data_IF_201112058951
#
_entry.id   IF_201112058951
#
_cell.length_a   1.000
_cell.length_b   1.000
_cell.length_c   1.000
_cell.angle_alpha   90.00
_cell.angle_beta   90.00
_cell.angle_gamma   90.00
#
_symmetry.space_group_name_H-M   'P 1'
#
loop_
_entity.id
_entity.type
_entity.pdbx_description
1 polymer ?
#
# COMPACT_ATOMS: atom_id res chain seq x y z
N UNK A 1 2.58 -17.26 -33.19
CA UNK A 1 3.85 -17.48 -32.40
C UNK A 1 3.24 -17.48 -31.01
N UNK A 2 3.59 -19.26 -30.01
CA UNK A 2 3.25 -19.60 -29.38
C UNK A 2 4.19 -20.10 -28.43
N UNK A 3 3.97 -19.12 -26.60
CA UNK A 3 5.21 -19.67 -26.03
C UNK A 3 4.27 -20.95 -25.05
N UNK A 4 4.75 -21.83 -24.81
CA UNK A 4 4.59 -22.53 -24.41
C UNK A 4 5.90 -23.34 -23.31
N UNK A 5 5.65 -23.75 -21.72
CA UNK A 5 6.30 -24.45 -21.47
C UNK A 5 7.17 -25.73 -22.42
N UNK A 6 8.27 -26.19 -21.95
CA UNK A 6 8.42 -27.82 -22.26
C UNK A 6 7.91 -28.37 -21.58
N UNK A 7 7.88 -29.94 -21.62
CA UNK A 7 7.06 -30.45 -21.23
C UNK A 7 7.19 -30.81 -19.39
N UNK A 8 6.18 -30.91 -18.94
CA UNK A 8 5.52 -30.54 -17.47
C UNK A 8 6.68 -29.42 -16.67
N UNK A 9 7.31 -29.09 -17.36
CA UNK A 9 7.86 -27.82 -16.29
C UNK A 9 7.26 -26.77 -15.92
N UNK A 10 7.43 -26.64 -14.79
CA UNK A 10 7.09 -25.07 -13.88
C UNK A 10 7.62 -24.01 -14.41
N UNK A 11 7.08 -23.86 -15.27
CA UNK A 11 7.56 -22.59 -16.03
C UNK A 11 6.71 -20.97 -15.10
N UNK A 12 7.78 -20.04 -14.33
CA UNK A 12 6.97 -19.18 -13.77
C UNK A 12 8.07 -17.73 -14.55
N UNK A 13 7.24 -16.97 -14.65
CA UNK A 13 7.25 -15.34 -15.29
C UNK A 13 7.82 -14.45 -14.52
N UNK A 14 8.25 -14.01 -13.97
CA UNK A 14 8.46 -12.82 -12.89
C UNK A 14 9.38 -11.49 -13.58
N UNK A 15 8.54 -10.41 -13.45
CA UNK A 15 8.95 -8.77 -13.70
C UNK A 15 9.94 -8.57 -12.13
N UNK A 16 9.87 -9.50 -10.87
CA UNK A 16 10.11 -9.07 -9.52
C UNK A 16 11.86 -9.81 -9.25
N UNK A 17 12.40 -8.67 -8.84
CA UNK A 17 14.01 -9.18 -7.92
C UNK A 17 13.76 -10.28 -6.91
N UNK A 18 14.66 -10.82 -6.98
CA UNK A 18 14.83 -11.86 -5.68
C UNK A 18 15.94 -10.93 -4.93
N UNK A 19 15.84 -10.37 -3.72
CA UNK A 19 16.41 -10.34 -2.74
C UNK A 19 17.02 -11.45 -1.48
N UNK A 20 18.47 -11.40 -1.61
CA UNK A 20 18.77 -12.14 -0.86
C UNK A 20 18.94 -11.29 0.53
N UNK A 21 18.47 -11.76 1.71
CA UNK A 21 18.53 -10.31 2.93
C UNK A 21 18.73 -11.56 4.19
N UNK A 22 19.20 -10.77 4.80
CA UNK A 22 19.66 -11.25 6.13
C UNK A 22 18.38 -10.94 7.02
N UNK A 23 17.49 -11.66 7.60
CA UNK A 23 16.54 -11.26 8.38
C UNK A 23 17.09 -11.32 9.85
N UNK A 24 16.48 -10.50 10.86
CA UNK A 24 17.28 -10.40 12.38
C UNK A 24 15.71 -10.01 13.13
N UNK A 25 15.66 -10.54 14.08
CA UNK A 25 14.28 -10.16 14.97
C UNK A 25 14.53 -8.15 15.18
N UNK A 26 13.17 -7.96 15.61
CA UNK A 26 13.36 -6.60 15.59
C UNK A 26 12.73 -6.42 17.42
N UNK A 27 10.99 -6.35 16.83
CA UNK A 27 10.00 -6.64 18.46
C UNK A 27 9.06 -6.67 17.81
N UNK A 28 8.37 -7.26 18.68
CA UNK A 28 6.66 -7.79 18.68
C UNK A 28 6.44 -8.71 17.23
N UNK A 29 7.58 -9.76 17.20
CA UNK A 29 7.00 -10.47 16.32
C UNK A 29 7.42 -10.22 15.00
N UNK A 30 7.71 -8.49 14.40
CA UNK A 30 8.58 -8.15 13.64
C UNK A 30 10.06 -8.22 13.49
N UNK A 31 10.36 -8.94 12.06
CA UNK A 31 11.54 -8.94 11.25
C UNK A 31 12.03 -7.94 11.01
N UNK A 32 13.23 -7.80 10.47
CA UNK A 32 13.69 -6.39 9.89
C UNK A 32 15.21 -6.69 9.24
N UNK A 33 15.07 -6.37 7.48
CA UNK A 33 16.47 -6.67 6.84
C UNK A 33 16.55 -5.35 6.20
N UNK A 34 17.93 -5.32 5.69
CA UNK A 34 18.39 -4.09 5.52
C UNK A 34 18.47 -4.65 3.46
N UNK A 35 17.52 -3.76 2.35
CA UNK A 35 17.93 -3.68 1.38
C UNK A 35 19.12 -3.53 0.86
N UNK A 36 19.54 -3.98 -0.25
CA UNK A 36 20.60 -3.41 -0.67
C UNK A 36 19.89 -1.84 -1.25
N UNK A 37 20.61 -0.83 -1.40
CA UNK A 37 20.82 0.56 -2.32
C UNK A 37 19.65 0.94 -3.12
N UNK A 38 18.98 2.00 -3.21
CA UNK A 38 17.90 2.16 -4.91
C UNK A 38 16.45 0.85 -5.00
N UNK A 39 16.90 -0.04 -4.18
CA UNK A 39 15.55 -0.83 -4.11
C UNK A 39 14.09 -0.20 -3.40
N UNK A 40 13.34 0.00 -5.13
CA UNK A 40 12.04 1.01 -4.48
C UNK A 40 10.98 -0.47 -4.56
N UNK A 41 10.34 -1.01 -3.97
CA UNK A 41 8.84 -1.65 -4.05
C UNK A 41 7.57 -1.34 -3.60
N UNK A 42 6.31 -1.93 -3.96
CA UNK A 42 5.14 -1.53 -3.11
C UNK A 42 4.69 -3.20 -3.02
N UNK A 43 5.27 -4.06 -3.60
CA UNK A 43 5.27 -5.15 -3.14
C UNK A 43 6.13 -6.15 -2.83
N UNK A 44 6.17 -7.22 -2.01
CA UNK A 44 6.90 -8.30 -1.41
C UNK A 44 6.27 -9.54 -1.58
N UNK A 45 6.99 -10.62 -1.73
CA UNK A 45 6.87 -11.67 -1.63
C UNK A 45 7.65 -12.43 -0.56
N UNK A 46 7.17 -13.12 0.18
CA UNK A 46 7.89 -14.09 1.19
C UNK A 46 7.30 -15.98 0.52
N UNK A 47 8.24 -16.89 1.07
CA UNK A 47 8.19 -17.76 0.10
C UNK A 47 6.93 -17.94 -0.89
N UNK A 48 7.21 -16.88 -2.02
CA UNK A 48 6.01 -16.90 -3.01
C UNK A 48 4.74 -16.23 -2.82
N UNK A 49 4.05 -16.25 -1.45
CA UNK A 49 2.91 -15.61 -0.87
C UNK A 49 3.20 -14.02 -0.59
N UNK A 50 2.14 -13.02 -0.95
CA UNK A 50 2.33 -11.82 -1.46
C UNK A 50 1.92 -11.01 0.23
N UNK A 51 2.41 -10.52 0.38
CA UNK A 51 2.61 -9.66 2.04
C UNK A 51 1.92 -8.67 1.57
N UNK A 52 1.03 -8.39 2.82
CA UNK A 52 0.01 -6.99 2.91
C UNK A 52 1.02 -5.57 2.89
N UNK A 53 1.14 -4.77 2.17
CA UNK A 53 2.00 -3.24 2.67
C UNK A 53 1.21 -3.25 4.11
N UNK A 54 1.77 -2.43 4.92
CA UNK A 54 1.29 -2.05 6.33
C UNK A 54 0.38 -0.98 6.04
N UNK A 55 -0.84 -1.39 6.55
CA UNK A 55 -2.33 0.10 6.13
C UNK A 55 -2.88 0.24 7.34
N UNK A 56 -3.63 1.21 7.33
CA UNK A 56 -4.71 1.30 8.33
C UNK A 56 -5.86 1.80 7.45
N UNK A 57 -7.02 0.86 8.09
CA UNK A 57 -7.27 -0.24 9.06
C UNK A 57 -6.27 -1.74 8.52
N UNK A 58 -5.96 -1.81 9.51
CA UNK A 58 -5.37 -3.53 9.12
C UNK A 58 -6.03 -4.17 8.32
N UNK A 59 -5.29 -4.98 7.59
CA UNK A 59 -6.42 -5.81 6.48
C UNK A 59 -7.47 -6.58 6.94
N UNK A 60 -8.43 -6.55 6.56
CA UNK A 60 -9.54 -7.89 6.72
C UNK A 60 -10.14 -8.33 5.76
N UNK A 61 -10.35 -9.88 5.50
CA UNK A 61 -10.94 -9.83 4.30
C UNK A 61 -12.31 -9.71 3.89
N UNK A 62 -13.14 -9.65 4.96
CA UNK A 62 -14.18 -9.65 5.31
C UNK A 62 -14.67 -8.58 4.51
N UNK A 63 -14.57 -7.38 4.36
CA UNK A 63 -15.17 -5.90 3.98
C UNK A 63 -14.08 -5.61 2.78
N UNK A 64 -14.76 -5.55 1.45
CA UNK A 64 -14.76 -4.95 0.15
C UNK A 64 -15.01 -3.65 0.19
N UNK A 65 -14.52 -3.05 -0.82
CA UNK A 65 -13.17 -3.65 -1.46
C UNK A 65 -12.11 -3.43 -1.49
N UNK A 66 -11.70 -2.49 -0.37
CA UNK A 66 -10.10 -2.23 0.01
C UNK A 66 -10.12 -3.23 1.16
N UNK A 67 -10.60 -4.20 1.66
CA UNK A 67 -10.57 -5.15 2.93
C UNK A 67 -10.21 -4.35 4.33
N UNK A 68 -11.08 -3.71 4.65
CA UNK A 68 -11.11 -2.60 5.37
C UNK A 68 -10.95 -1.45 5.29
N UNK A 69 -11.65 -0.22 5.73
CA UNK A 69 -11.51 0.67 5.67
C UNK A 69 -11.71 1.81 7.05
N UNK A 70 -11.11 3.17 6.82
CA UNK A 70 -11.78 4.14 8.13
C UNK A 70 -12.16 5.66 7.62
N UNK A 71 -13.08 6.28 8.29
CA UNK A 71 -13.62 7.41 7.81
C UNK A 71 -12.20 8.51 8.79
N UNK A 72 -11.50 7.98 9.62
CA UNK A 72 -10.65 8.85 9.98
C UNK A 72 -9.21 8.09 10.02
N UNK A 73 -8.93 7.73 8.77
CA UNK A 73 -7.94 7.16 8.71
C UNK A 73 -6.51 7.99 8.07
N UNK A 74 -6.67 9.30 7.83
CA UNK A 74 -5.66 10.48 7.97
C UNK A 74 -6.39 11.49 8.79
N UNK A 75 -6.77 11.14 9.98
CA UNK A 75 -7.21 12.50 10.87
C UNK A 75 -6.16 12.97 11.46
N UNK A 76 -6.27 14.08 12.02
CA UNK A 76 -4.94 14.84 12.76
C UNK A 76 -4.87 13.95 13.77
N UNK A 77 -5.82 13.39 14.77
CA UNK A 77 -5.09 12.60 16.14
C UNK A 77 -4.80 11.27 15.37
N UNK A 78 -4.60 10.70 14.48
CA UNK A 78 -4.23 9.52 13.75
C UNK A 78 -3.13 10.09 13.48
N UNK A 79 -3.00 11.30 11.71
CA UNK A 79 -1.42 11.34 11.85
C UNK A 79 -0.78 11.91 12.87
N UNK A 80 -0.83 12.55 13.99
CA UNK A 80 -0.06 12.34 15.25
C UNK A 80 0.93 11.42 15.56
N UNK A 81 0.33 10.27 15.37
CA UNK A 81 0.81 9.04 15.49
C UNK A 81 2.10 8.31 14.72
N UNK A 82 2.06 9.07 13.39
CA UNK A 82 3.14 9.48 12.53
C UNK A 82 4.59 9.93 12.47
N UNK A 83 5.46 9.72 12.97
CA UNK A 83 7.06 10.43 12.78
C UNK A 83 7.23 11.11 11.77
N UNK A 84 6.96 10.58 10.61
CA UNK A 84 7.23 10.96 8.89
C UNK A 84 6.10 10.25 8.14
N UNK A 85 4.62 10.90 7.59
CA UNK A 85 3.54 9.84 6.75
C UNK A 85 4.10 10.07 5.54
N UNK A 86 5.57 11.05 4.77
CA UNK A 86 5.18 11.01 3.24
C UNK A 86 5.80 9.67 2.55
N UNK A 87 5.58 9.60 1.55
CA UNK A 87 5.48 8.21 0.74
C UNK A 87 4.38 7.37 0.93
N UNK A 88 3.24 7.23 1.86
CA UNK A 88 2.49 7.00 2.24
C UNK A 88 1.43 7.33 0.83
N UNK A 89 0.31 6.25 1.07
CA UNK A 89 -0.80 6.22 0.04
C UNK A 89 -2.47 6.06 0.47
N UNK A 90 -3.13 7.16 -0.23
CA UNK A 90 -4.45 7.55 0.62
C UNK A 90 -5.02 6.39 -0.58
N UNK A 91 -6.01 5.94 0.02
CA UNK A 91 -6.97 4.99 -0.82
C UNK A 91 -8.25 5.30 -0.71
N UNK A 92 -9.00 6.43 -1.61
CA UNK A 92 -10.37 7.00 -1.55
C UNK A 92 -11.04 6.17 -2.33
N UNK A 93 -12.34 6.01 -2.02
CA UNK A 93 -13.46 5.25 -2.84
C UNK A 93 -14.79 6.35 -3.68
N UNK A 94 -15.21 6.27 -4.48
CA UNK A 94 -15.96 7.22 -4.73
C UNK A 94 -17.70 6.29 -4.08
N UNK A 95 -18.31 7.63 -3.17
CA UNK A 95 -19.68 7.26 -2.67
C UNK A 95 -20.46 5.58 -3.63
N UNK A 96 -20.41 5.90 -5.04
CA UNK A 96 -21.14 4.55 -5.75
C UNK A 96 -20.33 3.68 -5.97
N UNK A 97 -18.85 3.85 -5.65
CA UNK A 97 -18.26 2.38 -5.43
C UNK A 97 -17.56 2.52 -7.63
N UNK A 98 -17.73 3.46 -8.49
CA UNK A 98 -17.01 3.80 -9.57
C UNK A 98 -16.23 4.16 -10.11
N UNK A 99 -15.21 4.19 -9.08
CA UNK A 99 -13.77 4.30 -8.91
C UNK A 99 -12.96 4.57 -7.99
N UNK A 100 -11.82 4.13 -7.51
CA UNK A 100 -11.35 4.95 -6.69
C UNK A 100 -9.91 6.00 -7.53
N UNK A 101 -9.72 6.97 -6.09
CA UNK A 101 -8.39 7.82 -6.33
C UNK A 101 -7.51 7.55 -5.36
N UNK A 102 -5.88 7.89 -5.48
CA UNK A 102 -5.27 7.32 -4.94
C UNK A 102 -4.41 8.45 -5.00
N UNK A 103 -4.29 9.12 -3.26
CA UNK A 103 -3.31 10.15 -3.12
C UNK A 103 -2.04 9.90 -2.68
N UNK A 104 -0.85 10.64 -3.10
CA UNK A 104 0.47 9.98 -2.53
C UNK A 104 0.24 11.36 -1.10
N UNK A 105 0.75 10.86 0.18
CA UNK A 105 0.80 11.55 0.78
C UNK A 105 2.42 11.86 1.12
N UNK A 106 2.77 13.62 0.86
CA UNK A 106 3.57 14.36 0.93
C UNK A 106 4.53 14.84 2.19
N UNK A 107 3.44 14.87 2.86
CA UNK A 107 3.68 15.12 4.96
C UNK A 107 2.65 15.32 5.43
N UNK A 108 2.89 15.99 6.60
CA UNK A 108 1.82 16.69 7.64
C UNK A 108 2.32 17.81 7.98
N UNK A 109 1.44 18.84 8.68
CA UNK A 109 1.46 20.10 9.11
C UNK A 109 1.56 20.18 10.59
N UNK A 110 2.11 20.91 11.44
CA UNK A 110 1.95 21.14 12.95
C UNK A 110 0.80 20.65 13.49
N UNK A 111 -0.52 21.28 12.96
CA UNK A 111 -1.33 20.63 13.29
C UNK A 111 -2.36 19.12 13.30
N UNK A 112 -0.84 18.92 12.81
CA UNK A 112 -0.62 16.94 12.41
C UNK A 112 -2.05 17.30 11.22
N UNK A 113 -2.58 17.64 10.20
CA UNK A 113 -2.64 17.70 9.01
C UNK A 113 -2.43 17.33 7.50
N UNK A 114 -2.50 15.89 7.03
CA UNK A 114 -1.86 15.39 6.28
C UNK A 114 -2.19 16.10 5.01
N UNK A 115 -0.71 16.29 4.29
CA UNK A 115 -0.29 16.86 3.14
C UNK A 115 -0.49 16.05 1.98
N UNK A 116 -0.90 16.07 0.68
CA UNK A 116 -0.99 15.04 -0.10
C UNK A 116 -1.06 15.48 -1.95
N UNK A 117 -1.21 14.87 -2.27
CA UNK A 117 -0.62 14.72 -3.95
C UNK A 117 -1.10 13.86 -4.71
N UNK A 118 -2.16 14.14 -5.96
CA UNK A 118 -2.49 13.24 -6.77
C UNK A 118 -4.16 13.33 -6.95
N UNK A 119 -5.19 12.47 -7.82
CA UNK A 119 -6.38 12.55 -7.38
C UNK A 119 -7.18 13.03 -8.82
N UNK A 120 -5.84 13.04 -9.83
CA UNK A 120 -6.39 13.65 -11.32
C UNK A 120 -7.04 12.40 -12.55
N UNK A 121 -8.02 12.28 -12.35
CA UNK A 121 -8.95 12.76 -13.58
C UNK A 121 -10.48 12.13 -13.54
N UNK A 122 -11.27 12.92 -12.79
CA UNK A 122 -12.65 13.07 -13.13
C UNK A 122 -13.11 14.22 -12.85
N UNK A 123 -14.01 15.29 -14.06
CA UNK A 123 -14.70 16.29 -14.12
C UNK A 123 -16.07 16.63 -13.34
N UNK A 124 -16.35 15.95 -11.98
CA UNK A 124 -16.96 16.51 -11.19
C UNK A 124 -16.69 16.66 -9.98
N UNK A 125 -17.12 17.33 -9.62
CA UNK A 125 -16.63 17.35 -7.71
C UNK A 125 -17.51 17.39 -7.20
N UNK A 126 -17.70 16.43 -6.71
CA UNK A 126 -19.32 15.53 -5.66
C UNK A 126 -18.73 15.30 -4.78
N UNK A 127 -18.93 15.75 -2.97
CA UNK A 127 -19.27 15.41 -2.02
C UNK A 127 -18.53 14.15 -1.67
N UNK A 128 -17.40 13.64 -0.96
CA UNK A 128 -16.41 12.72 -1.40
C UNK A 128 -16.79 12.49 0.38
N UNK A 129 -16.60 10.83 0.70
CA UNK A 129 -16.37 10.55 1.61
C UNK A 129 -15.06 9.41 1.79
N UNK A 130 -14.50 9.57 2.56
CA UNK A 130 -13.80 8.42 3.21
C UNK A 130 -14.63 7.69 3.47
N UNK A 131 -15.34 6.73 2.99
CA UNK A 131 -15.68 5.43 3.90
C UNK A 131 -14.82 4.83 3.68
#
# INVERSE_FOLDING_TARGET
MFYRAFESEPVVVSGGRRLELDWQPYRNGILQAKTPNGVQFDQLFVDRERQVLARYPSYGPDVLPYHRFSADAFSPERAERWSNPAGGFIHAMHRNHWGGYHYRITGKKPNHEVTYEGGSRTNNPANWKCH
#
